data_IF_096519469915
#
_entry.id   IF_096519469915
#
_cell.length_a   1.000
_cell.length_b   1.000
_cell.length_c   1.000
_cell.angle_alpha   90.00
_cell.angle_beta   90.00
_cell.angle_gamma   90.00
#
_symmetry.space_group_name_H-M   'P 1'
#
loop_
_entity.id
_entity.type
_entity.pdbx_description
1 polymer ?
#
# COMPACT_ATOMS: atom_id res chain seq x y z
N UNK A 1 27.01 4.90 32.02
CA UNK A 1 27.23 5.25 30.38
C UNK A 1 25.97 6.45 30.28
N UNK A 2 26.52 7.79 30.67
CA UNK A 2 25.71 8.74 30.81
C UNK A 2 24.69 8.86 29.82
N UNK A 3 23.24 9.54 30.20
CA UNK A 3 21.69 9.47 29.28
C UNK A 3 22.21 10.42 27.96
N UNK A 4 23.61 11.16 28.23
CA UNK A 4 23.78 12.55 27.15
C UNK A 4 24.36 11.87 26.19
N UNK A 5 25.09 10.70 26.09
CA UNK A 5 25.87 10.46 24.89
C UNK A 5 24.59 9.66 24.07
N UNK A 6 23.76 8.67 24.15
CA UNK A 6 22.91 8.55 23.79
C UNK A 6 21.87 9.17 23.25
N UNK A 7 21.92 10.10 23.54
CA UNK A 7 20.48 11.57 22.74
C UNK A 7 21.53 12.37 22.10
N UNK A 8 22.52 12.33 21.87
CA UNK A 8 23.51 12.83 20.71
C UNK A 8 23.27 12.03 19.56
N UNK A 9 23.67 10.76 19.71
CA UNK A 9 23.56 9.67 18.89
C UNK A 9 22.42 9.36 18.25
N UNK A 10 21.24 9.55 19.39
CA UNK A 10 19.92 9.62 18.28
C UNK A 10 19.25 10.90 18.24
N UNK A 11 19.97 11.85 18.13
CA UNK A 11 19.01 13.08 17.60
C UNK A 11 20.31 14.21 17.23
N UNK A 12 20.72 14.38 16.46
CA UNK A 12 21.55 14.89 16.07
C UNK A 12 21.00 16.33 16.05
N UNK A 13 21.24 17.80 16.59
CA UNK A 13 20.88 18.71 16.80
C UNK A 13 20.70 19.57 15.45
N UNK A 14 19.14 19.09 15.10
CA UNK A 14 18.49 19.95 13.62
C UNK A 14 18.63 21.73 14.03
N UNK A 15 19.46 21.94 12.92
CA UNK A 15 19.89 23.37 13.00
C UNK A 15 18.58 23.95 12.87
N UNK A 16 18.75 24.80 13.48
CA UNK A 16 17.18 25.75 13.84
C UNK A 16 17.31 26.82 12.79
N UNK A 17 17.71 27.05 11.82
CA UNK A 17 18.04 27.83 10.65
C UNK A 17 17.57 27.70 9.17
N UNK A 18 16.97 26.54 9.05
CA UNK A 18 16.18 26.14 7.60
C UNK A 18 15.12 27.05 7.68
N UNK A 19 15.15 28.34 6.66
CA UNK A 19 13.76 28.73 5.99
C UNK A 19 13.13 27.19 5.36
N UNK A 20 12.33 26.84 5.65
CA UNK A 20 11.60 25.78 4.63
C UNK A 20 10.96 26.80 3.82
N UNK A 21 11.44 25.92 2.56
CA UNK A 21 10.73 26.48 1.28
C UNK A 21 8.92 25.36 1.80
N UNK A 22 7.87 26.18 1.12
CA UNK A 22 6.77 24.89 0.96
C UNK A 22 7.09 23.99 0.93
N UNK A 23 7.49 23.13 1.08
CA UNK A 23 7.64 21.67 0.49
C UNK A 23 6.91 20.85 0.86
N UNK A 24 5.78 19.89 -0.19
CA UNK A 24 4.61 19.27 -0.08
C UNK A 24 5.21 18.44 1.29
N UNK A 25 4.10 18.06 2.16
CA UNK A 25 3.94 17.04 3.05
C UNK A 25 4.45 15.97 2.41
N UNK A 26 4.28 15.31 1.11
CA UNK A 26 4.88 14.10 0.56
C UNK A 26 6.51 14.11 0.84
N UNK A 27 7.23 15.29 0.23
CA UNK A 27 8.21 15.31 0.39
C UNK A 27 8.99 15.31 1.69
N UNK A 28 8.47 15.62 2.66
CA UNK A 28 8.90 15.86 3.93
C UNK A 28 8.98 14.51 4.76
N UNK A 29 7.86 13.88 4.27
CA UNK A 29 7.85 12.48 4.26
C UNK A 29 8.72 10.94 4.10
N UNK A 30 9.15 11.31 2.46
CA UNK A 30 9.77 10.58 1.44
C UNK A 30 11.10 11.01 2.36
N UNK A 31 11.73 12.54 2.86
CA UNK A 31 12.97 12.48 3.40
C UNK A 31 13.08 12.03 5.18
N UNK A 32 11.99 11.33 5.96
CA UNK A 32 12.20 10.51 6.76
C UNK A 32 12.60 9.35 6.13
N UNK A 33 11.99 8.31 5.53
CA UNK A 33 11.76 7.10 4.86
C UNK A 33 13.69 7.26 4.32
N UNK A 34 13.54 7.83 4.01
CA UNK A 34 15.65 8.20 2.65
C UNK A 34 16.32 8.10 4.01
N UNK A 35 16.27 8.58 5.11
CA UNK A 35 16.97 8.28 6.18
C UNK A 35 18.02 6.92 6.79
N UNK A 36 17.13 5.85 6.04
CA UNK A 36 17.95 4.43 5.86
C UNK A 36 17.54 3.93 4.55
N UNK A 37 18.46 4.70 3.79
CA UNK A 37 18.79 4.31 2.78
C UNK A 37 19.84 3.01 2.48
N UNK A 38 20.43 2.65 3.04
CA UNK A 38 21.28 1.43 3.19
C UNK A 38 20.35 0.11 3.47
N UNK A 39 19.52 -0.12 4.38
CA UNK A 39 18.15 -1.06 4.44
C UNK A 39 17.19 -1.06 2.99
N UNK A 40 16.64 0.27 2.61
CA UNK A 40 15.81 0.18 0.97
C UNK A 40 16.29 -0.31 0.56
N UNK A 41 17.76 0.02 0.28
CA UNK A 41 19.00 -0.77 -0.88
C UNK A 41 18.58 -2.31 -0.92
N UNK A 42 18.44 -2.68 0.63
CA UNK A 42 18.79 -4.05 0.63
C UNK A 42 17.42 -4.52 0.80
N UNK A 43 16.55 -4.00 1.25
CA UNK A 43 14.96 -4.53 0.59
C UNK A 43 15.00 -4.42 -1.05
N UNK A 44 15.36 -3.70 -1.96
CA UNK A 44 15.15 -3.70 -2.97
C UNK A 44 16.15 -4.53 -3.89
N UNK A 45 17.11 -5.13 -3.41
CA UNK A 45 17.79 -5.95 -3.74
C UNK A 45 17.66 -7.44 -3.57
N UNK A 46 17.21 -7.80 -2.47
CA UNK A 46 16.63 -9.10 -1.71
C UNK A 46 15.37 -9.07 -2.50
N UNK A 47 14.23 -8.53 -2.25
CA UNK A 47 12.91 -7.97 -3.52
C UNK A 47 12.99 -8.40 -5.00
N UNK A 48 14.17 -7.80 -5.74
CA UNK A 48 14.47 -7.95 -6.86
C UNK A 48 14.81 -10.01 -7.28
N UNK A 49 15.64 -9.73 -6.22
CA UNK A 49 16.15 -11.34 -6.05
C UNK A 49 14.93 -12.86 -6.07
N UNK A 50 13.87 -12.28 -5.20
CA UNK A 50 12.69 -12.68 -5.58
C UNK A 50 11.99 -13.17 -6.28
N UNK A 51 11.78 -11.77 -7.06
CA UNK A 51 10.94 -11.41 -8.23
C UNK A 51 11.73 -12.27 -9.42
N UNK A 52 12.47 -12.68 -9.44
CA UNK A 52 13.69 -13.30 -10.82
C UNK A 52 13.49 -15.05 -9.77
N UNK A 53 13.20 -15.60 -8.59
CA UNK A 53 13.12 -16.32 -8.33
C UNK A 53 11.77 -16.76 -8.74
N UNK A 54 10.91 -16.25 -8.30
CA UNK A 54 9.19 -16.34 -8.66
C UNK A 54 8.99 -17.00 -10.22
N UNK A 55 9.97 -16.58 -11.01
CA UNK A 55 9.85 -16.55 -12.46
C UNK A 55 10.38 -18.29 -12.57
N UNK A 56 11.38 -18.78 -11.49
CA UNK A 56 11.22 -20.39 -11.51
C UNK A 56 9.81 -21.00 -11.68
N UNK A 57 8.93 -20.87 -11.03
CA UNK A 57 7.82 -21.23 -10.70
C UNK A 57 7.01 -21.38 -11.93
N UNK A 58 6.99 -20.42 -13.33
CA UNK A 58 6.20 -21.14 -14.30
C UNK A 58 6.98 -21.77 -15.40
N UNK A 59 8.40 -21.13 -15.19
CA UNK A 59 9.53 -21.80 -16.10
C UNK A 59 9.31 -23.15 -16.08
N UNK A 60 9.79 -23.63 -14.54
CA UNK A 60 9.64 -25.05 -14.18
C UNK A 60 8.61 -25.36 -14.34
N UNK A 61 7.07 -25.26 -14.65
CA UNK A 61 5.96 -25.86 -15.14
C UNK A 61 6.04 -26.45 -16.46
N UNK A 62 6.44 -25.30 -17.37
CA UNK A 62 7.22 -25.34 -18.57
C UNK A 62 7.97 -26.62 -19.65
N UNK A 63 8.95 -26.42 -18.37
CA UNK A 63 9.81 -27.84 -18.66
C UNK A 63 9.10 -29.44 -18.21
N UNK A 64 8.31 -29.23 -17.17
CA UNK A 64 7.88 -30.44 -16.75
C UNK A 64 6.80 -30.84 -18.08
N UNK A 65 5.84 -29.93 -18.07
CA UNK A 65 4.92 -30.42 -19.16
C UNK A 65 5.86 -30.64 -20.60
N UNK A 66 6.51 -30.02 -21.24
CA UNK A 66 7.45 -30.87 -22.52
C UNK A 66 8.12 -31.56 -21.83
N UNK A 67 8.61 -31.83 -21.08
CA UNK A 67 9.58 -33.24 -20.60
C UNK A 67 7.94 -34.43 -20.88
N UNK A 68 6.95 -34.53 -20.60
CA UNK A 68 5.57 -35.39 -20.31
C UNK A 68 5.69 -35.46 -22.06
N UNK A 69 5.13 -34.35 -22.73
CA UNK A 69 5.00 -34.17 -23.95
C UNK A 69 5.46 -34.98 -25.07
N UNK A 70 7.07 -35.13 -25.04
CA UNK A 70 8.42 -35.56 -25.54
C UNK A 70 8.34 -37.16 -24.66
N UNK A 71 7.43 -37.69 -24.10
CA UNK A 71 7.26 -38.96 -23.70
C UNK A 71 8.61 -39.54 -23.24
N UNK A 72 9.37 -38.57 -22.20
CA UNK A 72 10.66 -38.97 -21.37
C UNK A 72 10.26 -40.32 -20.26
N UNK A 73 11.28 -41.07 -19.84
CA UNK A 73 11.09 -42.02 -19.01
C UNK A 73 11.49 -40.87 -17.51
N UNK A 74 10.68 -41.56 -16.25
CA UNK A 74 10.69 -41.20 -15.08
C UNK A 74 12.00 -40.19 -14.75
N UNK A 75 12.95 -41.05 -15.13
CA UNK A 75 14.52 -40.11 -14.11
C UNK A 75 14.67 -38.62 -14.75
N UNK A 76 14.89 -37.79 -15.88
CA UNK A 76 14.55 -36.91 -16.04
C UNK A 76 13.66 -36.08 -15.30
N UNK A 77 12.17 -36.57 -15.20
CA UNK A 77 11.42 -35.93 -14.26
C UNK A 77 11.30 -36.21 -12.74
N UNK A 78 11.72 -36.90 -12.37
CA UNK A 78 12.55 -36.45 -10.65
C UNK A 78 13.53 -35.46 -10.78
N UNK A 79 14.64 -35.81 -11.62
CA UNK A 79 15.76 -34.61 -11.52
C UNK A 79 14.94 -32.83 -11.29
N UNK A 80 14.43 -32.73 -12.15
CA UNK A 80 13.70 -31.55 -12.59
C UNK A 80 13.03 -31.36 -11.55
N UNK A 81 12.12 -32.48 -10.95
CA UNK A 81 11.39 -31.76 -9.83
C UNK A 81 12.09 -31.76 -8.70
N UNK A 82 13.14 -32.20 -8.20
CA UNK A 82 14.04 -32.29 -7.31
C UNK A 82 15.02 -30.81 -7.14
N UNK A 83 15.48 -30.48 -8.54
CA UNK A 83 16.06 -28.94 -8.52
C UNK A 83 15.00 -27.52 -8.65
N UNK A 84 13.75 -28.11 -8.93
CA UNK A 84 12.22 -27.15 -8.65
C UNK A 84 12.31 -26.65 -7.11
N UNK A 85 11.79 -28.14 -6.44
CA UNK A 85 12.07 -28.09 -5.09
C UNK A 85 12.69 -27.27 -4.10
N UNK A 86 13.82 -27.38 -4.44
CA UNK A 86 15.37 -27.03 -4.09
C UNK A 86 15.25 -25.36 -4.09
N UNK A 87 15.38 -24.90 -5.55
CA UNK A 87 14.98 -23.38 -6.00
C UNK A 87 14.06 -23.06 -4.97
N UNK A 88 12.29 -23.43 -5.22
CA UNK A 88 11.59 -22.89 -4.51
C UNK A 88 11.80 -23.22 -2.74
N UNK A 89 12.50 -23.71 -2.47
CA UNK A 89 12.89 -23.77 -1.19
C UNK A 89 13.86 -22.62 -0.63
N UNK A 90 14.81 -22.31 -1.45
CA UNK A 90 15.82 -21.06 -1.46
C UNK A 90 14.77 -20.13 -1.24
N UNK A 91 13.99 -19.76 -2.53
CA UNK A 91 13.49 -18.31 -2.66
C UNK A 91 12.32 -18.35 -1.69
N UNK A 92 11.59 -19.46 -0.71
CA UNK A 92 11.17 -19.57 0.59
C UNK A 92 12.02 -18.67 1.47
N UNK A 93 13.32 -18.91 1.90
CA UNK A 93 14.03 -18.68 2.71
C UNK A 93 14.36 -17.44 2.44
N UNK A 94 14.59 -16.72 1.42
CA UNK A 94 15.06 -15.79 1.05
C UNK A 94 13.68 -14.72 0.91
N UNK A 95 12.61 -14.74 0.83
CA UNK A 95 10.96 -14.30 1.15
C UNK A 95 10.91 -14.00 2.78
N UNK A 96 11.43 -14.88 3.26
CA UNK A 96 10.98 -14.66 5.15
C UNK A 96 12.55 -14.18 5.46
N UNK A 97 13.43 -14.11 5.10
CA UNK A 97 14.56 -12.86 5.43
C UNK A 97 13.88 -11.25 4.71
N UNK A 98 13.55 -11.24 3.39
CA UNK A 98 13.06 -9.97 3.00
C UNK A 98 11.81 -9.05 4.32
N UNK A 99 11.00 -10.15 4.76
CA UNK A 99 9.73 -9.94 5.56
C UNK A 99 10.60 -9.38 6.90
N UNK A 100 11.57 -10.46 7.39
CA UNK A 100 12.28 -9.72 8.52
C UNK A 100 13.20 -8.33 8.50
N UNK A 101 13.07 -8.17 7.35
CA UNK A 101 14.27 -6.65 7.11
C UNK A 101 13.39 -5.28 7.03
N UNK A 102 11.98 -5.65 6.05
CA UNK A 102 10.51 -5.06 6.47
C UNK A 102 9.70 -4.58 7.47
N UNK A 103 10.36 -5.31 8.40
CA UNK A 103 9.50 -5.59 9.94
C UNK A 103 10.63 -4.86 10.83
N UNK A 104 12.06 -4.91 10.31
CA UNK A 104 13.14 -3.93 11.28
C UNK A 104 13.09 -2.92 10.93
N UNK A 105 12.61 -2.71 9.53
CA UNK A 105 12.64 -1.18 8.91
C UNK A 105 11.49 -0.42 10.07
N UNK A 106 10.28 -0.89 9.70
CA UNK A 106 9.03 -0.42 10.52
C UNK A 106 9.00 0.03 11.73
N UNK A 107 9.56 -1.17 12.60
CA UNK A 107 10.12 -0.63 13.80
C UNK A 107 10.67 0.03 14.22
N UNK A 108 11.72 0.58 13.95
CA UNK A 108 13.13 1.34 13.63
C UNK A 108 12.21 2.87 13.21
N UNK A 109 11.24 2.88 12.34
CA UNK A 109 11.09 3.96 12.31
C UNK A 109 9.83 4.82 12.77
N UNK A 110 8.79 3.66 13.21
CA UNK A 110 8.13 3.70 14.16
C UNK A 110 8.33 4.27 15.88
N UNK A 111 9.50 3.45 16.37
CA UNK A 111 10.21 4.34 17.79
C UNK A 111 10.88 5.43 17.38
N UNK A 112 10.89 5.94 15.73
CA UNK A 112 11.84 7.48 16.20
C UNK A 112 10.68 8.01 16.04
N UNK A 113 9.10 8.26 15.44
CA UNK A 113 8.62 8.96 15.16
C UNK A 113 8.06 9.07 16.66
N UNK A 114 7.87 8.04 17.08
CA UNK A 114 7.18 7.80 18.61
C UNK A 114 8.04 8.86 19.49
N UNK A 115 8.76 8.45 19.62
CA UNK A 115 9.68 9.35 20.14
C UNK A 115 9.56 10.89 20.40
N UNK A 116 9.93 11.23 18.82
CA UNK A 116 9.91 12.94 18.03
C UNK A 116 8.76 13.31 18.68
N UNK A 117 7.28 12.12 18.81
CA UNK A 117 6.10 13.08 18.98
C UNK A 117 6.04 13.20 20.72
N UNK A 118 6.58 12.21 21.42
CA UNK A 118 6.64 12.18 23.00
C UNK A 118 7.89 13.25 23.12
N UNK A 119 8.26 13.43 22.39
CA UNK A 119 9.13 14.51 23.27
C UNK A 119 8.72 16.49 22.66
N UNK A 120 8.05 16.11 21.69
CA UNK A 120 7.40 16.97 20.88
C UNK A 120 6.20 17.64 21.77
N UNK A 121 5.49 17.06 21.98
CA UNK A 121 3.92 17.20 22.54
C UNK A 121 4.12 18.38 23.95
N UNK A 122 4.69 17.63 24.67
CA UNK A 122 5.15 18.68 26.06
C UNK A 122 5.57 20.12 25.60
N UNK A 123 6.40 20.24 25.05
CA UNK A 123 6.79 21.87 24.59
C UNK A 123 6.37 22.65 23.67
N UNK A 124 4.82 22.27 23.14
CA UNK A 124 4.24 23.29 22.59
C UNK A 124 3.42 24.41 23.09
N UNK A 125 3.61 25.35 23.43
CA UNK A 125 3.29 26.59 24.23
C UNK A 125 1.68 26.83 23.65
N UNK A 126 0.87 26.87 24.37
CA UNK A 126 -0.37 27.04 24.71
C UNK A 126 -1.11 28.10 23.64
N UNK A 127 -0.34 28.86 23.01
CA UNK A 127 -0.66 30.14 21.89
C UNK A 127 -0.63 29.52 20.65
N UNK A 128 0.18 28.61 20.27
CA UNK A 128 0.31 27.49 18.95
C UNK A 128 -1.07 26.73 19.24
N UNK A 129 -1.51 25.60 20.62
CA UNK A 129 -2.23 24.98 20.67
C UNK A 129 -3.39 25.67 20.78
N UNK A 130 -3.76 26.85 20.27
CA UNK A 130 -5.39 27.24 20.18
C UNK A 130 -5.29 27.17 18.16
N UNK A 131 -4.35 26.89 17.39
CA UNK A 131 -4.17 26.91 16.08
C UNK A 131 -4.11 25.52 15.76
N UNK A 132 -3.16 24.59 16.17
CA UNK A 132 -3.48 23.06 16.09
C UNK A 132 -3.65 22.38 16.98
N UNK A 133 -4.83 21.58 16.42
CA UNK A 133 -5.54 20.37 17.70
C UNK A 133 -4.39 19.48 18.00
N UNK A 134 -4.71 19.11 19.02
CA UNK A 134 -3.88 17.98 19.70
C UNK A 134 -4.05 16.72 18.94
N UNK A 135 -5.37 16.35 19.24
CA UNK A 135 -6.14 15.16 18.11
C UNK A 135 -5.81 14.99 16.66
N UNK A 136 -5.62 16.22 16.07
CA UNK A 136 -5.06 16.42 14.92
C UNK A 136 -3.25 15.57 14.63
N UNK A 137 -2.78 15.89 15.69
CA UNK A 137 -1.42 15.30 15.00
C UNK A 137 -1.26 14.21 15.68
N UNK A 138 -2.13 13.56 16.54
CA UNK A 138 -2.34 12.11 16.88
C UNK A 138 -2.58 11.12 15.65
N UNK A 139 -3.46 11.94 15.23
CA UNK A 139 -4.20 11.18 13.77
C UNK A 139 -3.53 11.13 13.23
N UNK A 140 -2.83 12.40 12.63
CA UNK A 140 -1.59 12.53 11.59
C UNK A 140 -0.67 11.42 11.86
N UNK A 141 -0.12 10.76 13.37
CA UNK A 141 1.06 10.06 12.98
C UNK A 141 0.28 8.51 13.32
N UNK A 142 -1.41 8.00 13.18
CA UNK A 142 -1.60 6.92 12.45
C UNK A 142 -1.83 7.10 11.21
N UNK A 143 -1.59 8.23 10.77
CA UNK A 143 -2.02 8.11 8.68
C UNK A 143 -0.30 7.88 8.67
N UNK A 144 0.85 8.79 8.72
CA UNK A 144 2.40 8.37 8.61
C UNK A 144 2.44 6.97 8.60
N UNK A 145 2.08 6.07 9.85
CA UNK A 145 2.38 4.77 10.17
C UNK A 145 1.28 4.07 9.11
N UNK A 146 0.31 4.11 8.41
CA UNK A 146 -0.37 3.44 7.68
C UNK A 146 0.26 3.66 6.19
N UNK A 147 0.36 5.01 5.92
CA UNK A 147 1.24 5.63 4.99
C UNK A 147 2.63 4.31 4.80
N UNK A 148 3.21 4.29 5.39
CA UNK A 148 4.61 3.85 5.64
C UNK A 148 4.19 2.74 5.36
N UNK A 149 3.55 1.36 5.91
CA UNK A 149 3.16 0.11 5.85
C UNK A 149 2.67 -0.09 4.71
N UNK A 150 1.93 0.77 3.81
CA UNK A 150 1.37 0.42 1.91
C UNK A 150 2.41 0.98 1.68
N UNK A 151 3.02 1.52 1.64
CA UNK A 151 4.85 2.09 1.24
C UNK A 151 5.60 1.05 1.15
N UNK A 152 5.89 0.27 1.92
CA UNK A 152 6.78 -0.92 2.35
C UNK A 152 6.33 -2.12 1.51
N UNK A 153 4.86 -2.25 1.09
CA UNK A 153 4.46 -3.11 0.56
C UNK A 153 4.64 -3.27 -0.75
N UNK A 154 4.36 -1.74 -1.42
CA UNK A 154 4.44 -1.47 -2.57
C UNK A 154 5.84 -1.37 -3.03
N UNK A 155 6.97 -1.42 -2.26
CA UNK A 155 8.29 -1.47 -2.37
C UNK A 155 8.68 -2.95 -2.45
N UNK A 156 8.22 -3.68 -1.98
CA UNK A 156 8.51 -5.37 -2.06
C UNK A 156 7.53 -5.82 -3.57
N UNK A 157 6.22 -5.55 -3.75
CA UNK A 157 5.53 -6.03 -4.89
C UNK A 157 5.79 -5.61 -6.41
N UNK A 158 6.09 -4.14 -5.98
CA UNK A 158 6.48 -3.62 -7.54
C UNK A 158 8.00 -4.03 -8.30
N UNK A 159 8.98 -4.25 -7.26
CA UNK A 159 9.86 -4.52 -8.57
C UNK A 159 9.55 -6.24 -8.96
N UNK A 160 9.48 -6.91 -7.40
CA UNK A 160 9.01 -8.27 -8.17
C UNK A 160 8.12 -8.02 -9.28
N UNK A 161 6.87 -7.67 -9.30
CA UNK A 161 5.97 -7.78 -10.29
C UNK A 161 6.17 -7.34 -11.77
N UNK A 162 7.15 -6.12 -11.58
CA UNK A 162 7.98 -5.61 -12.68
C UNK A 162 8.82 -6.66 -13.00
N UNK A 163 9.94 -7.08 -12.79
CA UNK A 163 10.18 -7.86 -13.29
C UNK A 163 9.72 -9.40 -14.07
N UNK A 164 8.59 -9.99 -13.24
CA UNK A 164 7.58 -10.90 -13.23
C UNK A 164 6.97 -10.92 -14.57
N UNK A 165 6.39 -9.47 -15.25
CA UNK A 165 5.91 -9.37 -16.25
C UNK A 165 6.51 -9.11 -17.39
N UNK A 166 7.50 -8.29 -17.10
CA UNK A 166 8.95 -7.76 -18.09
C UNK A 166 9.41 -9.24 -18.69
N UNK A 167 9.73 -10.34 -17.87
CA UNK A 167 10.29 -11.32 -18.56
C UNK A 167 9.27 -12.03 -19.04
N UNK A 168 8.26 -12.42 -18.21
CA UNK A 168 7.01 -13.24 -18.99
C UNK A 168 6.60 -12.84 -19.87
N UNK A 169 6.25 -11.26 -20.02
CA UNK A 169 5.64 -10.99 -21.39
C UNK A 169 6.97 -11.15 -22.48
N UNK A 170 8.04 -10.72 -22.30
CA UNK A 170 9.34 -11.57 -23.07
C UNK A 170 9.26 -12.76 -23.89
N UNK A 171 9.16 -13.56 -22.48
CA UNK A 171 9.44 -14.94 -22.84
C UNK A 171 8.07 -15.64 -23.63
N UNK A 172 7.03 -14.70 -23.36
CA UNK A 172 5.85 -15.21 -24.62
C UNK A 172 5.83 -14.75 -26.11
N UNK A 173 6.40 -13.24 -25.86
CA UNK A 173 6.61 -12.98 -27.31
C UNK A 173 7.58 -13.81 -28.26
N UNK A 174 8.52 -14.11 -27.68
CA UNK A 174 9.83 -15.52 -28.35
C UNK A 174 9.25 -16.14 -28.46
N UNK A 175 8.19 -17.12 -27.63
CA UNK A 175 7.84 -18.57 -27.97
C UNK A 175 6.72 -18.89 -29.54
N UNK A 176 6.20 -17.24 -29.46
CA UNK A 176 5.10 -17.55 -30.87
C UNK A 176 4.71 -15.76 -31.15
N UNK A 177 5.02 -15.83 -32.72
CA UNK A 177 4.33 -14.83 -32.70
C UNK A 177 2.59 -14.34 -32.57
N UNK A 178 1.84 -15.29 -32.70
CA UNK A 178 0.80 -14.72 -32.26
C UNK A 178 0.35 -14.50 -30.76
N UNK A 179 1.17 -15.10 -29.40
CA UNK A 179 1.81 -14.96 -28.25
C UNK A 179 1.31 -13.17 -27.89
N UNK A 180 2.95 -12.49 -29.36
CA UNK A 180 2.42 -10.79 -29.06
C UNK A 180 1.36 -10.44 -28.70
N UNK A 181 0.29 -10.88 -30.00
CA UNK A 181 -0.66 -9.87 -30.48
C UNK A 181 -1.87 -10.28 -28.91
N UNK A 182 -1.92 -11.28 -28.62
CA UNK A 182 -2.30 -11.11 -27.35
C UNK A 182 -1.83 -10.20 -25.95
N UNK A 183 -0.32 -10.53 -26.16
CA UNK A 183 0.19 -9.35 -24.96
C UNK A 183 0.00 -8.13 -25.01
N UNK A 184 -0.30 -7.23 -26.52
CA UNK A 184 -0.94 -6.28 -26.53
C UNK A 184 -2.35 -5.52 -26.33
N UNK A 185 -3.20 -7.28 -26.54
CA UNK A 185 -4.71 -7.04 -25.82
C UNK A 185 -4.34 -7.12 -24.84
N UNK A 186 -4.01 -7.85 -23.92
CA UNK A 186 -4.35 -7.33 -22.45
C UNK A 186 -3.13 -5.87 -21.86
N UNK A 187 -2.22 -5.77 -22.47
CA UNK A 187 -1.70 -3.70 -22.30
C UNK A 187 -2.68 -2.79 -22.38
N UNK A 188 -3.80 -3.00 -23.84
CA UNK A 188 -4.94 -2.18 -23.82
C UNK A 188 -5.88 -2.35 -23.17
N UNK A 189 -5.84 -3.70 -22.72
CA UNK A 189 -6.96 -3.85 -21.39
C UNK A 189 -7.01 -3.23 -20.10
N UNK A 190 -5.50 -3.62 -19.77
CA UNK A 190 -4.85 -2.87 -18.10
C UNK A 190 -5.10 -1.56 -18.44
N UNK A 191 -4.97 -0.82 -19.59
CA UNK A 191 -4.65 0.48 -19.70
C UNK A 191 -6.10 1.22 -19.82
N UNK A 192 -7.32 0.02 -20.48
CA UNK A 192 -8.64 0.92 -20.65
C UNK A 192 -9.08 0.61 -19.30
N UNK A 193 -8.57 -0.57 -18.28
CA UNK A 193 -9.42 -0.75 -16.75
C UNK A 193 -8.97 1.15 -16.20
N UNK A 194 -7.44 0.79 -16.10
CA UNK A 194 -6.90 1.97 -14.97
C UNK A 194 -7.63 3.15 -15.64
N UNK A 195 -8.15 4.09 -16.86
CA UNK A 195 -8.10 4.89 -17.18
C UNK A 195 -9.80 4.96 -17.25
N UNK A 196 -10.60 3.87 -17.17
CA UNK A 196 -12.04 4.05 -17.05
C UNK A 196 -12.24 4.01 -15.18
N UNK A 197 -11.81 3.36 -14.72
CA UNK A 197 -12.08 3.28 -13.20
C UNK A 197 -11.13 3.92 -12.43
N UNK A 198 -10.24 4.36 -12.55
CA UNK A 198 -9.50 5.55 -12.16
C UNK A 198 -9.53 7.19 -12.42
N UNK A 199 -10.58 7.61 -13.05
CA UNK A 199 -11.03 9.06 -13.68
C UNK A 199 -12.55 8.59 -12.56
N UNK A 200 -12.85 7.54 -12.16
CA UNK A 200 -14.57 7.75 -11.44
C UNK A 200 -14.37 7.94 -10.06
N UNK A 201 -13.30 6.86 -9.89
CA UNK A 201 -12.90 6.33 -8.53
C UNK A 201 -12.35 7.82 -7.49
N UNK A 202 -11.69 8.83 -8.28
CA UNK A 202 -10.79 9.52 -7.75
C UNK A 202 -11.56 10.60 -7.31
N UNK A 203 -12.87 11.13 -7.91
CA UNK A 203 -13.71 12.42 -7.17
C UNK A 203 -14.49 11.68 -6.28
N UNK A 204 -14.54 10.34 -6.35
CA UNK A 204 -16.01 9.78 -5.23
C UNK A 204 -15.05 9.39 -3.90
N UNK A 205 -14.20 9.30 -4.14
CA UNK A 205 -13.06 8.33 -3.02
C UNK A 205 -12.83 9.44 -2.24
N UNK A 206 -12.57 10.59 -2.79
CA UNK A 206 -12.18 11.84 -1.86
C UNK A 206 -13.39 12.35 -1.17
N UNK A 207 -14.23 12.57 -1.33
CA UNK A 207 -15.74 13.22 -0.71
C UNK A 207 -15.85 11.97 0.52
N UNK A 208 -15.94 10.53 0.00
CA UNK A 208 -15.96 9.57 1.26
C UNK A 208 -14.99 9.95 2.42
N UNK A 209 -13.62 10.15 2.09
CA UNK A 209 -12.66 10.00 3.09
C UNK A 209 -12.96 11.70 4.14
N UNK A 210 -13.09 12.48 3.36
CA UNK A 210 -13.33 13.64 3.98
C UNK A 210 -14.30 13.14 5.11
N UNK A 211 -15.75 12.71 4.66
CA UNK A 211 -16.38 12.66 5.61
C UNK A 211 -16.38 11.53 6.76
N UNK A 212 -15.59 10.47 6.44
CA UNK A 212 -14.84 9.60 7.95
C UNK A 212 -14.00 10.58 8.43
N UNK A 213 -12.82 12.06 8.08
CA UNK A 213 -12.46 12.74 9.00
C UNK A 213 -13.59 13.43 9.82
N UNK A 214 -14.40 14.10 9.38
CA UNK A 214 -15.70 14.47 10.26
C UNK A 214 -16.33 14.43 11.32
N UNK A 215 -16.15 13.28 10.90
CA UNK A 215 -16.83 12.09 12.35
C UNK A 215 -16.19 11.94 13.16
N UNK A 216 -14.63 11.86 12.69
CA UNK A 216 -13.69 11.29 13.95
C UNK A 216 -13.43 12.94 14.47
N UNK A 217 -13.13 13.81 13.93
CA UNK A 217 -13.24 15.24 14.65
C UNK A 217 -14.38 15.70 15.57
N UNK A 218 -15.92 14.89 15.19
CA UNK A 218 -16.61 15.27 16.22
C UNK A 218 -16.47 14.23 17.31
N UNK A 219 -16.23 13.58 17.10
CA UNK A 219 -16.13 12.11 18.48
C UNK A 219 -14.81 12.51 19.11
N UNK A 220 -13.73 13.24 18.29
CA UNK A 220 -12.42 13.79 19.53
C UNK A 220 -13.03 14.90 20.27
N UNK A 221 -14.08 15.79 19.76
CA UNK A 221 -14.41 16.74 20.44
C UNK A 221 -15.34 16.95 21.31
N UNK A 222 -15.83 15.79 21.37
CA UNK A 222 -16.79 14.91 22.22
C UNK A 222 -16.00 14.12 23.65
N UNK A 223 -14.72 13.67 23.12
CA UNK A 223 -14.32 13.22 23.98
C UNK A 223 -13.26 14.62 25.37
N UNK A 224 -13.13 15.52 24.40
CA UNK A 224 -12.71 16.66 24.87
C UNK A 224 -13.19 17.81 25.64
N UNK A 225 -14.72 17.65 25.79
CA UNK A 225 -15.74 18.09 26.45
C UNK A 225 -16.76 17.05 27.71
N UNK A 226 -15.82 16.12 27.95
CA UNK A 226 -16.25 14.98 28.67
C UNK A 226 -17.42 16.22 29.91
N UNK A 227 -15.96 17.11 30.44
CA UNK A 227 -16.75 16.97 31.72
C UNK A 227 -18.13 18.05 31.48
N UNK A 228 -17.63 19.04 30.67
CA UNK A 228 -18.48 19.95 30.41
C UNK A 228 -20.37 18.93 29.49
N UNK A 229 -20.30 18.13 29.03
CA UNK A 229 -21.46 17.03 28.71
C UNK A 229 -21.77 16.53 29.92
N UNK A 230 -21.03 15.75 31.03
CA UNK A 230 -21.70 15.29 31.82
C UNK A 230 -22.14 16.19 33.19
N UNK A 231 -22.20 17.53 32.77
CA UNK A 231 -22.51 18.84 33.50
C UNK A 231 -23.79 18.88 33.40
N UNK A 232 -23.80 19.36 32.11
CA UNK A 232 -25.28 20.01 31.07
C UNK A 232 -26.22 18.91 30.97
N UNK A 233 -25.89 17.13 30.63
CA UNK A 233 -27.08 16.56 30.24
C UNK A 233 -27.77 16.68 29.25
N UNK A 234 -27.17 17.27 28.04
CA UNK A 234 -27.95 17.15 26.71
C UNK A 234 -27.80 15.89 25.76
N UNK A 235 -28.11 14.95 26.12
CA UNK A 235 -27.68 13.66 25.61
C UNK A 235 -28.10 13.48 24.32
N UNK A 236 -29.67 14.09 24.16
CA UNK A 236 -30.38 14.01 22.68
C UNK A 236 -29.55 14.98 21.88
N UNK A 237 -29.22 16.25 22.20
CA UNK A 237 -28.64 16.66 20.99
C UNK A 237 -27.27 16.59 20.34
N UNK A 238 -26.20 15.85 20.98
CA UNK A 238 -25.38 15.18 20.68
C UNK A 238 -25.69 13.65 19.90
N UNK A 239 -26.91 13.29 20.22
CA UNK A 239 -27.51 11.74 19.42
C UNK A 239 -27.17 12.34 18.30
N UNK A 240 -28.80 13.58 18.23
CA UNK A 240 -28.84 14.27 16.78
C UNK A 240 -27.81 14.77 15.95
N UNK A 241 -26.79 15.43 16.36
CA UNK A 241 -25.54 15.69 15.87
C UNK A 241 -24.68 14.30 15.28
N UNK A 242 -24.28 13.28 15.81
CA UNK A 242 -23.64 12.65 15.80
C UNK A 242 -24.82 11.56 14.62
N UNK A 243 -25.92 11.27 15.15
CA UNK A 243 -26.77 10.51 13.58
C UNK A 243 -26.26 11.44 12.11
N UNK A 244 -26.58 12.86 12.22
CA UNK A 244 -26.63 13.34 11.09
C UNK A 244 -25.46 13.38 10.37
N UNK A 245 -23.82 13.36 11.10
CA UNK A 245 -22.57 13.36 10.30
C UNK A 245 -22.62 11.74 10.53
N UNK A 246 -23.41 10.69 10.71
CA UNK A 246 -23.45 9.29 10.43
C UNK A 246 -23.99 8.95 8.61
N UNK A 247 -25.28 9.85 8.89
CA UNK A 247 -26.54 9.62 7.76
C UNK A 247 -25.42 10.43 6.76
N UNK A 248 -24.56 11.44 6.88
CA UNK A 248 -23.88 11.70 5.66
C UNK A 248 -23.13 10.56 4.76
N UNK A 249 -22.19 10.29 6.26
CA UNK A 249 -21.67 9.46 5.84
C UNK A 249 -21.75 7.76 5.29
N UNK A 250 -22.65 7.52 5.72
CA UNK A 250 -23.46 6.36 5.20
C UNK A 250 -24.35 6.45 3.75
N UNK A 251 -24.26 7.62 3.37
CA UNK A 251 -24.99 8.47 2.67
C UNK A 251 -23.60 8.05 1.02
N UNK A 252 -23.10 8.98 1.30
CA UNK A 252 -21.44 8.98 0.72
C UNK A 252 -20.92 7.59 0.56
N UNK A 253 -21.17 6.66 1.12
CA UNK A 253 -21.01 5.33 0.88
C UNK A 253 -21.87 4.39 0.22
N UNK A 254 -22.82 4.69 -0.20
CA UNK A 254 -24.32 4.23 -0.17
C UNK A 254 -23.84 4.47 -2.13
N UNK A 255 -23.72 5.73 -2.40
CA UNK A 255 -23.33 6.13 -3.34
C UNK A 255 -21.86 5.87 -4.34
N UNK A 256 -20.95 5.18 -3.44
CA UNK A 256 -19.68 4.58 -4.08
C UNK A 256 -20.45 3.41 -4.32
N UNK A 257 -20.88 2.82 -3.60
CA UNK A 257 -21.66 0.98 -3.60
C UNK A 257 -22.41 1.25 -5.13
N UNK A 258 -23.34 2.09 -5.15
CA UNK A 258 -24.33 2.09 -5.83
C UNK A 258 -23.51 2.36 -7.52
N UNK A 259 -22.54 3.62 -7.57
CA UNK A 259 -22.05 3.54 -8.42
C UNK A 259 -20.90 1.98 -8.98
N UNK A 260 -20.46 1.56 -8.11
CA UNK A 260 -19.71 0.09 -8.27
C UNK A 260 -20.64 -1.34 -8.35
N UNK A 261 -21.41 -1.05 -8.22
CA UNK A 261 -22.67 -2.18 -8.73
C UNK A 261 -22.93 -1.92 -10.14
N UNK A 262 -23.27 -0.39 -10.35
CA UNK A 262 -23.91 0.01 -11.58
C UNK A 262 -22.81 -0.21 -12.94
N UNK A 263 -21.62 -0.30 -12.41
CA UNK A 263 -20.14 -0.38 -13.28
C UNK A 263 -20.29 -1.59 -12.88
N UNK A 264 -19.87 -2.52 -12.56
CA UNK A 264 -19.41 -4.32 -12.11
C UNK A 264 -20.78 -4.96 -13.00
N UNK A 265 -22.01 -4.18 -12.88
CA UNK A 265 -23.29 -4.73 -13.93
C UNK A 265 -22.60 -4.47 -15.74
N UNK A 266 -22.08 -3.12 -15.56
CA UNK A 266 -22.03 -2.31 -17.21
C UNK A 266 -20.49 -3.13 -17.69
N UNK A 267 -19.64 -3.83 -16.66
CA UNK A 267 -18.57 -4.58 -17.34
C UNK A 267 -19.09 -6.01 -17.72
N UNK A 268 -19.75 -6.58 -16.65
CA UNK A 268 -20.43 -8.18 -16.69
C UNK A 268 -21.55 -8.01 -18.20
N UNK A 269 -22.14 -6.88 -18.40
CA UNK A 269 -22.83 -6.72 -19.43
C UNK A 269 -21.90 -6.55 -20.68
N UNK A 270 -21.30 -5.73 -20.99
CA UNK A 270 -20.16 -5.61 -22.05
C UNK A 270 -19.25 -6.68 -22.15
N UNK A 271 -18.86 -7.41 -21.26
CA UNK A 271 -17.99 -8.60 -21.52
C UNK A 271 -19.03 -9.97 -22.00
N UNK A 272 -20.32 -10.17 -21.68
CA UNK A 272 -21.22 -11.22 -22.65
C UNK A 272 -21.78 -10.32 -23.56
N UNK A 273 -22.04 -9.03 -23.84
CA UNK A 273 -22.05 -9.08 -25.42
C UNK A 273 -20.94 -9.20 -26.53
N UNK A 274 -19.68 -9.19 -25.64
CA UNK A 274 -18.81 -9.15 -26.96
C UNK A 274 -17.97 -10.50 -27.34
N UNK A 275 -18.38 -11.63 -25.96
CA UNK A 275 -18.15 -12.84 -26.22
C UNK A 275 -19.30 -13.34 -27.43
N UNK A 276 -20.51 -13.21 -26.84
CA UNK A 276 -21.25 -13.84 -27.43
C UNK A 276 -21.53 -13.23 -29.64
N UNK A 277 -20.77 -11.61 -29.67
CA UNK A 277 -20.31 -11.48 -31.33
C UNK A 277 -18.70 -12.57 -31.44
N UNK A 278 -18.16 -13.28 -30.27
CA UNK A 278 -17.00 -13.96 -31.18
C UNK A 278 -17.25 -15.21 -31.31
N UNK A 279 -18.35 -16.02 -30.73
CA UNK A 279 -18.61 -17.49 -31.06
C UNK A 279 -19.74 -17.60 -31.93
N UNK A 280 -20.11 -16.62 -32.78
CA UNK A 280 -21.16 -16.45 -33.99
C UNK A 280 -20.60 -15.92 -35.66
N UNK A 281 -19.39 -15.27 -35.37
CA UNK A 281 -18.73 -15.33 -36.60
C UNK A 281 -17.38 -15.75 -37.13
#
# INVERSE_FOLDING_TARGET
MPADSLTKVLYPAGDANQKEKPTSPYYRLWRMIVEDKQDLFLILIYSSLGGVLSLAVPLSTQMVVNTIAAGFFLQPITVIAGLVLGGLLFAAVLRLLTIWLVELVRQRVFNRIALRIAYRVPRIQHSQLSREYLPDLVNRFFDVITVQGNFANLLLDVPAATLQILIGLTLMALYSPYLLAFVLIVIAFVLCEVFLLGYSGYKTRSNETSKRYLVAEWLEELGRCETSIKLNKFPMHILERTDSLVFDYTGARQLVCQRRARCGERTKNRFARRTRLTIFG
#
